data_IF_791925837554
#
_entry.id   IF_791925837554
#
_cell.length_a   1.000
_cell.length_b   1.000
_cell.length_c   1.000
_cell.angle_alpha   90.00
_cell.angle_beta   90.00
_cell.angle_gamma   90.00
#
_symmetry.space_group_name_H-M   'P 1'
#
loop_
_entity.id
_entity.type
_entity.pdbx_description
1 polymer ?
#
# COMPACT_ATOMS: atom_id res chain seq x y z
N UNK A 1 14.85 -20.14 17.44
CA UNK A 1 13.79 -20.38 18.18
C UNK A 1 12.64 -20.11 17.33
N UNK A 2 12.06 -22.01 17.11
CA UNK A 2 10.65 -22.04 16.41
C UNK A 2 9.89 -21.57 15.22
N UNK A 3 10.29 -22.36 14.00
CA UNK A 3 9.21 -21.92 13.11
C UNK A 3 7.88 -23.12 13.60
N UNK A 4 7.44 -23.37 14.54
CA UNK A 4 6.95 -24.43 15.17
C UNK A 4 5.48 -23.63 15.47
N UNK A 5 5.35 -22.45 15.52
CA UNK A 5 3.83 -21.80 15.55
C UNK A 5 3.63 -21.01 14.72
N UNK A 6 4.11 -20.68 13.14
CA UNK A 6 3.37 -20.14 12.01
C UNK A 6 1.94 -20.75 12.52
N UNK A 7 0.99 -20.18 12.38
CA UNK A 7 -0.26 -20.04 12.38
C UNK A 7 -1.19 -19.85 10.60
N UNK A 8 -0.47 -20.67 10.24
CA UNK A 8 -1.25 -20.77 8.45
C UNK A 8 -2.49 -20.00 8.46
N UNK A 9 -3.77 -20.73 9.01
CA UNK A 9 -4.68 -20.34 9.02
C UNK A 9 -4.93 -19.12 9.36
N UNK A 10 -4.63 -18.74 10.37
CA UNK A 10 -4.89 -17.20 10.76
C UNK A 10 -3.73 -15.97 9.67
N UNK A 11 -2.53 -16.76 9.32
CA UNK A 11 -2.16 -15.87 8.32
C UNK A 11 -3.02 -15.82 6.62
N UNK A 12 -3.75 -16.91 6.58
CA UNK A 12 -4.82 -16.93 4.97
C UNK A 12 -5.65 -16.40 5.97
N UNK A 13 -6.20 -16.09 6.75
CA UNK A 13 -7.57 -15.20 6.98
C UNK A 13 -7.25 -14.22 7.24
N UNK A 14 -5.66 -13.83 7.36
CA UNK A 14 -5.62 -12.24 7.88
C UNK A 14 -6.22 -12.00 9.32
N UNK A 15 -6.70 -12.28 10.24
CA UNK A 15 -7.50 -12.20 11.55
C UNK A 15 -6.04 -11.99 12.47
N UNK A 16 -4.74 -12.75 12.35
CA UNK A 16 -3.52 -12.19 13.35
C UNK A 16 -3.10 -10.99 13.28
N UNK A 17 -3.34 -10.16 14.52
CA UNK A 17 -2.25 -9.16 14.57
C UNK A 17 -1.44 -9.03 15.60
N UNK A 18 -1.24 -10.03 15.58
CA UNK A 18 0.84 -10.77 16.11
C UNK A 18 1.67 -11.13 15.45
N UNK A 19 2.66 -10.11 15.04
CA UNK A 19 3.99 -9.75 14.04
C UNK A 19 4.72 -11.02 13.96
N UNK A 20 4.82 -11.42 15.03
CA UNK A 20 5.72 -12.65 15.33
C UNK A 20 4.90 -14.19 14.81
N UNK A 21 4.46 -14.06 14.38
CA UNK A 21 3.64 -15.81 13.89
C UNK A 21 3.33 -16.21 12.69
N UNK A 22 3.17 -14.73 11.70
CA UNK A 22 2.36 -14.87 10.83
C UNK A 22 3.29 -14.86 9.19
N UNK A 23 3.29 -16.21 8.36
CA UNK A 23 3.28 -16.56 7.48
C UNK A 23 4.36 -15.21 6.29
N UNK A 24 3.45 -14.45 6.67
CA UNK A 24 4.00 -13.05 5.32
C UNK A 24 3.71 -12.12 6.59
N UNK A 25 5.14 -11.71 6.84
CA UNK A 25 5.40 -10.56 7.94
C UNK A 25 5.17 -9.38 7.54
N UNK A 26 3.64 -9.50 6.31
CA UNK A 26 3.28 -7.70 5.69
C UNK A 26 1.73 -7.73 6.10
N UNK A 27 1.24 -8.97 6.30
CA UNK A 27 -0.64 -9.31 6.57
C UNK A 27 -1.00 -8.89 7.25
N UNK A 28 -0.24 -7.96 8.98
CA UNK A 28 -0.72 -7.08 9.92
C UNK A 28 -1.25 -5.90 9.03
N UNK A 29 -0.53 -5.15 7.81
CA UNK A 29 -0.65 -3.63 7.37
C UNK A 29 -1.84 -4.22 6.46
N UNK A 30 -1.70 -5.26 5.68
CA UNK A 30 -3.02 -5.38 4.56
C UNK A 30 -4.46 -5.83 5.32
N UNK A 31 -4.14 -6.35 6.75
CA UNK A 31 -5.63 -6.59 7.53
C UNK A 31 -6.46 -5.28 8.07
N UNK A 32 -5.73 -4.14 7.74
CA UNK A 32 -5.92 -2.73 8.10
C UNK A 32 -6.44 -2.39 6.61
N UNK A 33 -6.39 -2.78 5.63
CA UNK A 33 -6.28 -2.16 4.22
C UNK A 33 -7.84 -3.25 3.73
N UNK A 34 -7.76 -4.23 3.92
CA UNK A 34 -9.50 -4.71 4.00
C UNK A 34 -10.53 -4.30 4.68
N UNK A 35 -9.80 -3.93 6.34
CA UNK A 35 -10.81 -3.42 7.24
C UNK A 35 -11.62 -2.62 6.44
N UNK A 36 -10.96 -1.40 5.91
CA UNK A 36 -10.87 0.07 5.48
C UNK A 36 -12.01 -0.12 4.88
N UNK A 37 -11.84 -1.80 3.56
CA UNK A 37 -12.10 -1.25 2.04
C UNK A 37 -13.77 -2.37 3.06
N UNK A 38 -14.06 -2.78 3.94
CA UNK A 38 -15.21 -3.63 4.75
C UNK A 38 -15.53 -2.16 4.88
N UNK A 39 -15.16 -1.35 5.63
CA UNK A 39 -16.02 -0.29 6.46
C UNK A 39 -16.81 0.57 5.23
N UNK A 40 -15.77 0.98 4.05
CA UNK A 40 -16.47 1.71 2.94
C UNK A 40 -17.63 1.31 2.24
N UNK A 41 -17.31 -0.52 1.96
CA UNK A 41 -18.20 -1.42 1.06
C UNK A 41 -19.78 -1.39 1.89
N UNK A 42 -19.44 -1.84 3.43
CA UNK A 42 -20.79 -1.69 4.12
C UNK A 42 -21.32 0.07 4.05
N UNK A 43 -20.93 0.87 4.21
CA UNK A 43 -20.95 2.51 3.84
C UNK A 43 -21.86 2.26 2.92
N UNK A 44 -20.81 2.37 2.36
CA UNK A 44 -22.13 2.46 0.15
C UNK A 44 -23.35 2.04 0.45
N UNK A 45 -22.84 0.75 0.96
CA UNK A 45 -24.42 -0.33 0.63
C UNK A 45 -25.57 0.44 2.02
N UNK A 46 -25.60 0.94 3.01
CA UNK A 46 -26.19 1.46 3.91
C UNK A 46 -26.19 2.36 3.86
N UNK A 47 -25.78 3.04 3.24
CA UNK A 47 -26.09 5.12 2.82
C UNK A 47 -26.41 4.88 1.61
N UNK A 48 -27.79 5.96 1.34
CA UNK A 48 -28.23 5.82 0.39
C UNK A 48 -27.87 6.79 -0.09
N UNK A 49 -27.64 7.15 -1.74
CA UNK A 49 -26.44 8.06 -2.21
C UNK A 49 -26.50 9.65 -2.01
N UNK A 50 -28.18 9.83 -1.48
CA UNK A 50 -28.40 11.52 -0.77
C UNK A 50 -27.39 11.23 0.66
N UNK A 51 -26.87 10.32 1.05
CA UNK A 51 -26.50 9.93 2.53
C UNK A 51 -25.14 9.49 2.34
N UNK A 52 -24.38 10.13 1.23
CA UNK A 52 -22.64 10.09 1.06
C UNK A 52 -21.98 10.84 1.97
N UNK A 53 -22.58 11.85 2.51
CA UNK A 53 -21.56 12.87 3.26
C UNK A 53 -21.34 12.51 4.56
N UNK A 54 -22.94 11.48 5.14
CA UNK A 54 -22.43 11.00 6.38
C UNK A 54 -21.73 10.11 6.48
N UNK A 55 -21.42 9.36 5.63
CA UNK A 55 -20.53 8.69 5.60
C UNK A 55 -18.99 8.97 5.66
N UNK A 56 -18.97 10.48 5.02
CA UNK A 56 -17.64 10.82 5.29
C UNK A 56 -17.12 11.12 6.35
N UNK A 57 -18.69 12.08 6.80
CA UNK A 57 -18.64 12.54 8.29
C UNK A 57 -18.67 11.31 9.27
N UNK A 58 -19.28 10.61 9.38
CA UNK A 58 -18.70 9.23 10.38
C UNK A 58 -17.46 9.03 10.31
N UNK A 59 -17.22 8.49 8.62
CA UNK A 59 -15.87 8.08 8.92
C UNK A 59 -14.67 8.96 9.66
N UNK A 60 -15.05 10.26 9.58
CA UNK A 60 -14.07 11.40 9.99
C UNK A 60 -14.71 11.69 11.44
N UNK A 61 -15.48 11.62 12.17
CA UNK A 61 -15.57 11.36 13.55
C UNK A 61 -14.83 10.33 14.00
N UNK A 62 -15.21 8.69 13.38
CA UNK A 62 -14.54 7.48 13.67
C UNK A 62 -12.89 7.79 13.68
N UNK A 63 -12.37 8.66 12.99
CA UNK A 63 -11.36 9.31 12.82
C UNK A 63 -10.53 9.77 14.17
N UNK A 64 -11.56 10.64 14.74
CA UNK A 64 -11.15 11.77 15.47
C UNK A 64 -11.56 10.81 16.73
N UNK A 65 -12.28 9.80 17.04
CA UNK A 65 -12.43 9.14 17.74
C UNK A 65 -11.10 8.47 17.71
N UNK A 66 -10.47 7.23 17.22
CA UNK A 66 -9.14 7.05 17.16
C UNK A 66 -7.76 7.54 17.44
N UNK A 67 -7.94 9.48 17.04
CA UNK A 67 -7.07 10.03 17.41
C UNK A 67 -6.92 10.07 19.75
N UNK A 68 -8.03 10.17 19.92
CA UNK A 68 -8.38 9.83 21.16
C UNK A 68 -8.29 9.12 22.43
N UNK A 69 -8.23 7.75 21.56
CA UNK A 69 -7.98 6.39 22.32
C UNK A 69 -6.47 6.06 22.31
N UNK A 70 -5.54 6.04 23.01
CA UNK A 70 -4.57 5.84 23.45
C UNK A 70 -4.35 4.12 22.91
N UNK A 71 -3.16 4.58 21.90
CA UNK A 71 -2.95 2.91 20.75
C UNK A 71 -2.31 1.86 22.23
N UNK A 72 -2.69 0.42 22.15
CA UNK A 72 -1.80 -0.60 22.71
C UNK A 72 -1.66 -2.21 21.79
N UNK A 73 -0.90 -1.95 21.40
CA UNK A 73 -0.20 -3.43 20.94
C UNK A 73 -1.32 -4.68 20.86
N UNK A 74 -2.05 -5.30 20.31
CA UNK A 74 -2.19 -6.91 20.76
C UNK A 74 -3.37 -6.62 21.04
N UNK A 75 -4.33 -5.48 20.89
CA UNK A 75 -5.79 -6.08 21.50
C UNK A 75 -6.54 -5.99 19.92
N UNK A 76 -7.86 -6.55 20.05
CA UNK A 76 -8.86 -6.21 18.40
C UNK A 76 -9.39 -5.03 18.88
N UNK A 77 -9.16 -4.03 20.02
CA UNK A 77 -9.84 -2.91 20.22
C UNK A 77 -8.82 -2.00 19.47
N UNK A 78 -7.56 -1.96 20.13
CA UNK A 78 -6.94 -1.44 18.84
C UNK A 78 -5.74 -1.24 17.39
N UNK A 79 -6.49 -2.59 17.10
CA UNK A 79 -6.72 -2.76 15.60
C UNK A 79 -8.36 -2.05 15.08
N UNK A 80 -9.23 -1.96 15.87
CA UNK A 80 -10.45 -1.01 15.36
C UNK A 80 -10.15 0.11 15.46
N UNK A 81 -9.58 1.07 16.33
CA UNK A 81 -9.17 2.30 16.88
C UNK A 81 -7.43 2.73 16.37
N UNK A 82 -6.76 2.13 15.25
CA UNK A 82 -6.08 2.38 14.81
C UNK A 82 -5.69 3.46 13.67
N UNK A 83 -4.95 4.61 14.45
CA UNK A 83 -4.77 5.76 13.73
C UNK A 83 -4.37 5.65 12.00
N UNK A 84 -4.22 4.46 11.34
CA UNK A 84 -3.56 4.02 10.00
C UNK A 84 -4.82 4.45 8.78
N UNK A 85 -6.04 4.19 9.87
CA UNK A 85 -7.45 4.51 8.95
C UNK A 85 -7.23 5.81 8.63
N UNK A 86 -6.51 6.67 9.38
CA UNK A 86 -6.44 8.19 9.10
C UNK A 86 -5.61 8.63 7.62
N UNK A 87 -4.45 7.45 7.43
CA UNK A 87 -4.20 7.66 6.16
C UNK A 87 -4.88 7.47 4.81
N UNK A 88 -5.43 6.12 5.31
CA UNK A 88 -6.57 6.11 4.07
C UNK A 88 -7.65 6.77 3.47
N UNK A 89 -8.19 7.35 5.05
CA UNK A 89 -9.17 8.64 4.72
C UNK A 89 -8.43 9.84 3.92
N UNK A 90 -7.23 9.55 4.19
CA UNK A 90 -6.65 11.32 3.93
C UNK A 90 -6.56 10.97 2.30
N UNK A 91 -6.17 9.95 1.97
CA UNK A 91 -5.78 9.22 0.20
C UNK A 91 -6.97 9.24 -0.13
N UNK A 92 -8.31 9.12 0.47
CA UNK A 92 -9.48 8.97 -0.50
C UNK A 92 -10.21 10.08 -0.62
N UNK A 93 -9.99 10.97 0.40
CA UNK A 93 -10.22 12.56 0.46
C UNK A 93 -9.39 13.46 -0.68
N UNK A 94 -8.01 13.26 -1.00
CA UNK A 94 -7.33 13.61 -1.91
C UNK A 94 -7.91 13.24 -3.20
N UNK A 95 -7.96 12.16 -3.58
CA UNK A 95 -8.34 11.27 -4.46
C UNK A 95 -10.29 12.83 -5.27
N UNK A 96 -11.02 12.85 -3.71
CA UNK A 96 -12.31 13.46 -3.99
C UNK A 96 -11.96 14.78 -4.43
N UNK A 97 -10.93 15.47 -3.48
CA UNK A 97 -10.57 17.10 -3.96
C UNK A 97 -9.51 16.78 -5.09
N UNK A 98 -9.29 16.36 -5.54
CA UNK A 98 -7.98 16.49 -6.99
C UNK A 98 -8.51 17.28 -7.71
N UNK A 99 -9.63 18.19 -8.02
CA UNK A 99 -9.36 18.64 -9.02
C UNK A 99 -9.45 19.94 -8.43
N UNK A 100 -9.56 20.43 -6.94
CA UNK A 100 -8.98 21.75 -5.88
C UNK A 100 -7.45 21.74 -6.01
N UNK A 101 -6.80 20.83 -5.46
CA UNK A 101 -5.51 20.07 -4.85
C UNK A 101 -4.85 20.14 -5.85
N UNK A 102 -4.98 19.77 -6.83
CA UNK A 102 -4.27 19.53 -8.05
C UNK A 102 -3.50 21.13 -8.99
N UNK A 103 -2.52 21.81 -8.33
CA UNK A 103 -2.81 23.19 -9.09
C UNK A 103 -1.06 23.16 -8.88
N UNK A 104 -0.57 23.16 -10.30
CA UNK A 104 0.89 23.81 -11.06
C UNK A 104 1.41 24.41 -9.43
N UNK A 105 1.56 25.95 -9.19
CA UNK A 105 2.14 26.55 -8.23
C UNK A 105 2.09 25.91 -6.67
N UNK A 106 1.84 24.54 -6.47
CA UNK A 106 1.58 23.98 -4.99
C UNK A 106 2.64 22.70 -5.68
N UNK A 107 3.76 22.87 -6.77
CA UNK A 107 4.18 21.28 -6.71
C UNK A 107 5.36 21.67 -6.20
N UNK A 108 6.01 22.67 -5.97
CA UNK A 108 7.26 22.79 -5.08
C UNK A 108 6.86 22.68 -3.71
N UNK A 109 5.85 23.20 -3.46
CA UNK A 109 5.25 23.30 -2.21
C UNK A 109 5.06 21.61 -1.55
N UNK A 110 4.55 20.90 -2.26
CA UNK A 110 4.50 19.32 -2.03
C UNK A 110 5.79 18.78 -2.11
N UNK A 111 6.22 18.95 -2.74
CA UNK A 111 8.00 18.67 -3.14
C UNK A 111 8.36 18.25 -1.55
N UNK A 112 8.53 19.62 -1.34
CA UNK A 112 9.25 19.98 0.06
C UNK A 112 8.87 19.55 1.26
N UNK A 113 7.43 19.80 1.42
CA UNK A 113 6.40 19.12 2.65
C UNK A 113 7.32 17.88 2.44
N UNK A 114 7.09 17.02 1.20
CA UNK A 114 7.08 15.48 1.48
C UNK A 114 8.58 15.71 2.11
N UNK A 115 9.53 16.08 1.69
CA UNK A 115 11.21 16.01 2.03
C UNK A 115 11.20 16.29 3.69
N UNK A 116 10.30 17.42 3.72
CA UNK A 116 10.93 17.90 5.15
C UNK A 116 9.99 16.97 6.42
N UNK A 117 8.35 16.29 5.69
CA UNK A 117 8.19 15.50 6.92
C UNK A 117 8.28 13.93 7.00
N UNK A 118 8.97 13.74 6.29
CA UNK A 118 9.88 12.68 5.67
C UNK A 118 11.23 12.66 6.78
N UNK A 119 12.07 13.98 6.56
CA UNK A 119 13.14 14.25 7.58
C UNK A 119 12.61 14.60 9.13
N UNK A 120 11.46 14.91 9.21
CA UNK A 120 11.17 14.85 10.78
C UNK A 120 11.09 13.60 11.15
N UNK A 121 10.04 12.92 10.59
CA UNK A 121 9.70 11.30 11.01
C UNK A 121 10.89 10.74 11.14
N UNK A 122 11.96 10.46 10.50
CA UNK A 122 13.10 9.43 10.94
C UNK A 122 13.96 10.65 11.52
N UNK A 123 13.88 11.81 12.25
CA UNK A 123 14.65 12.54 13.01
C UNK A 123 14.09 12.18 14.50
N UNK A 124 13.03 12.70 14.38
CA UNK A 124 11.68 12.15 15.64
C UNK A 124 11.55 10.68 16.08
N UNK A 125 12.11 9.92 15.37
CA UNK A 125 12.09 8.27 15.18
C UNK A 125 10.27 7.96 15.38
N UNK A 126 10.00 8.63 14.38
CA UNK A 126 7.97 8.74 15.19
C UNK A 126 7.60 7.05 14.27
N UNK A 127 7.69 6.55 15.54
CA UNK A 127 7.15 4.83 15.78
C UNK A 127 5.23 4.45 15.02
N UNK A 128 5.00 3.67 15.96
CA UNK A 128 3.87 3.60 15.75
C UNK A 128 2.41 4.65 16.21
N UNK A 129 3.26 5.88 16.49
CA UNK A 129 2.48 6.50 16.85
C UNK A 129 1.41 7.38 16.42
N UNK A 130 0.96 8.52 16.94
CA UNK A 130 -0.15 9.63 16.18
C UNK A 130 1.40 10.81 15.68
N UNK A 131 2.25 10.49 16.28
CA UNK A 131 3.86 11.52 15.45
C UNK A 131 4.33 11.03 13.94
N UNK A 132 3.61 9.74 14.05
CA UNK A 132 3.87 9.04 12.76
C UNK A 132 3.13 9.16 11.42
N UNK A 133 2.24 9.58 11.59
CA UNK A 133 0.80 9.60 11.27
C UNK A 133 0.92 11.46 10.52
N UNK A 134 1.41 12.02 11.98
CA UNK A 134 1.54 13.79 11.58
C UNK A 134 3.21 14.09 10.41
N UNK A 135 3.67 12.84 10.44
CA UNK A 135 5.12 13.33 9.65
C UNK A 135 4.88 12.34 8.34
N UNK A 136 4.77 10.81 8.61
CA UNK A 136 5.07 9.71 7.35
C UNK A 136 3.71 9.44 6.86
N UNK A 137 2.75 9.38 7.16
CA UNK A 137 1.18 9.67 6.97
C UNK A 137 1.01 11.57 6.23
N UNK A 138 0.97 12.74 6.49
CA UNK A 138 1.07 13.51 6.05
C UNK A 138 2.41 13.50 4.58
N UNK A 139 3.38 13.14 4.54
CA UNK A 139 4.35 12.68 3.29
C UNK A 139 3.75 12.48 2.71
N UNK A 140 2.73 11.24 2.81
CA UNK A 140 2.43 10.63 2.01
C UNK A 140 1.40 11.03 0.89
N UNK A 141 0.65 11.94 1.94
CA UNK A 141 -0.25 13.04 1.00
C UNK A 141 0.00 13.82 0.57
N UNK A 142 1.28 14.68 1.03
CA UNK A 142 1.90 15.08 -0.35
C UNK A 142 2.71 14.68 -1.42
N UNK A 143 2.96 13.82 -1.09
CA UNK A 143 3.37 12.93 -2.22
C UNK A 143 2.58 12.55 -3.34
N UNK A 144 0.94 12.08 -2.59
CA UNK A 144 0.06 11.66 -3.68
C UNK A 144 -0.25 13.09 -4.09
N UNK A 145 -0.49 14.04 -3.55
CA UNK A 145 -0.62 15.09 -4.64
C UNK A 145 0.03 15.45 -5.48
N UNK A 146 1.51 15.51 -5.35
CA UNK A 146 2.31 15.84 -6.31
C UNK A 146 2.48 15.43 -7.19
N UNK A 147 2.33 14.09 -7.14
CA UNK A 147 2.02 13.11 -8.55
C UNK A 147 0.50 13.30 -9.25
N UNK A 148 -0.29 13.32 -8.58
CA UNK A 148 -1.56 13.73 -9.21
C UNK A 148 -1.57 15.11 -9.92
N UNK A 149 -0.95 15.99 -9.13
CA UNK A 149 -0.86 17.56 -9.90
C UNK A 149 -0.05 17.41 -11.38
N UNK A 150 1.40 16.49 -11.10
CA UNK A 150 1.73 16.35 -12.08
C UNK A 150 1.39 15.52 -13.52
N UNK A 151 0.32 14.59 -13.55
CA UNK A 151 -0.62 13.83 -14.01
C UNK A 151 -1.58 15.24 -14.69
N UNK A 152 -2.30 15.19 -13.96
CA UNK A 152 -3.15 16.12 -14.16
C UNK A 152 -3.17 17.39 -14.88
N UNK A 153 -1.56 17.68 -14.75
CA UNK A 153 -0.87 19.02 -15.54
C UNK A 153 -0.54 19.35 -16.37
N UNK A 154 -0.46 17.42 -17.30
CA UNK A 154 0.35 17.10 -18.08
C UNK A 154 2.28 16.83 -17.87
N UNK A 155 2.70 17.26 -17.18
CA UNK A 155 3.94 17.61 -16.77
C UNK A 155 4.67 15.66 -16.33
N UNK A 156 4.03 15.09 -16.45
CA UNK A 156 4.43 13.48 -16.31
C UNK A 156 3.47 12.83 -16.89
N UNK A 157 3.68 12.19 -17.62
CA UNK A 157 2.60 10.67 -17.62
C UNK A 157 3.92 9.25 -17.07
N UNK A 158 3.21 8.59 -16.44
CA UNK A 158 3.64 6.92 -16.28
C UNK A 158 4.23 6.41 -17.51
N UNK A 159 5.37 5.62 -17.61
CA UNK A 159 5.97 5.10 -18.83
C UNK A 159 5.24 3.93 -18.47
N UNK A 160 4.99 3.13 -19.96
CA UNK A 160 4.74 1.37 -19.40
C UNK A 160 5.44 0.58 -18.38
N UNK A 161 6.64 1.02 -18.34
CA UNK A 161 7.34 -0.13 -17.05
C UNK A 161 6.70 0.44 -15.81
N UNK A 162 6.34 1.92 -15.35
CA UNK A 162 6.23 2.21 -14.15
C UNK A 162 4.94 1.65 -14.20
N UNK A 163 3.54 1.98 -14.81
CA UNK A 163 2.76 1.45 -15.17
C UNK A 163 2.76 -0.17 -14.95
N UNK A 164 3.43 -0.94 -15.59
CA UNK A 164 3.53 -2.41 -15.27
C UNK A 164 4.02 -3.06 -13.86
N UNK A 165 4.96 -2.29 -13.33
CA UNK A 165 5.87 -2.54 -11.70
C UNK A 165 4.49 -1.75 -10.67
N UNK A 166 4.24 -1.10 -10.68
CA UNK A 166 2.61 -0.40 -10.14
C UNK A 166 1.39 -1.47 -10.38
N UNK A 167 0.89 -2.05 -11.87
CA UNK A 167 0.12 -3.13 -11.39
C UNK A 167 0.71 -4.28 -10.84
N UNK A 168 1.65 -4.51 -11.12
CA UNK A 168 2.57 -5.92 -10.32
C UNK A 168 2.84 -5.99 -9.01
N UNK A 169 2.46 -4.24 -8.28
CA UNK A 169 2.68 -4.16 -6.63
C UNK A 169 2.30 -4.84 -5.81
N UNK A 170 1.12 -4.92 -5.79
CA UNK A 170 0.20 -6.59 -4.87
C UNK A 170 1.34 -7.35 -4.61
N UNK A 171 1.88 -7.97 -5.97
CA UNK A 171 2.82 -9.33 -6.00
C UNK A 171 3.94 -9.01 -5.07
N UNK A 172 4.37 -8.14 -5.48
CA UNK A 172 5.61 -7.72 -5.08
C UNK A 172 5.77 -7.60 -3.53
N UNK A 173 4.30 -6.48 -3.19
CA UNK A 173 4.68 -6.26 -1.64
C UNK A 173 4.31 -7.79 -0.95
N UNK A 174 3.70 -8.49 -1.71
CA UNK A 174 3.41 -9.59 -0.52
C UNK A 174 4.59 -11.11 -0.83
N UNK A 175 5.89 -10.53 -1.90
CA UNK A 175 6.55 -11.39 -1.79
C UNK A 175 8.18 -11.16 -1.41
N UNK A 176 8.09 -9.64 -1.37
CA UNK A 176 9.76 -9.33 -1.20
C UNK A 176 10.19 -9.31 -0.11
N UNK A 177 9.38 -10.05 1.51
CA UNK A 177 10.42 -10.59 2.28
C UNK A 177 10.59 -11.94 2.16
N UNK A 178 9.39 -12.92 1.74
CA UNK A 178 9.74 -13.78 1.94
C UNK A 178 10.64 -14.70 0.72
N UNK A 179 11.26 -13.74 -0.25
CA UNK A 179 12.03 -13.80 -1.54
C UNK A 179 13.31 -13.29 -0.90
N UNK A 180 13.40 -11.85 0.07
CA UNK A 180 15.10 -11.99 0.53
C UNK A 180 15.41 -12.57 1.52
N UNK A 181 14.51 -13.60 2.61
CA UNK A 181 14.32 -14.85 3.36
C UNK A 181 15.10 -15.85 2.67
N UNK A 182 14.80 -15.92 1.14
CA UNK A 182 15.40 -16.90 0.41
C UNK A 182 16.97 -16.70 -0.06
N UNK A 183 17.13 -15.54 -0.12
CA UNK A 183 18.09 -14.96 -0.46
C UNK A 183 19.46 -15.02 0.63
N UNK A 184 18.58 -14.66 1.59
CA UNK A 184 19.60 -14.81 3.28
C UNK A 184 20.29 -16.11 3.49
N UNK A 185 19.09 -16.98 3.53
CA UNK A 185 18.81 -18.16 4.10
C UNK A 185 19.32 -19.43 3.49
N UNK A 186 19.54 -19.24 2.34
CA UNK A 186 19.66 -20.37 1.12
C UNK A 186 21.13 -20.50 1.13
N UNK A 187 22.17 -19.57 1.54
CA UNK A 187 23.61 -19.05 1.45
C UNK A 187 24.09 -18.98 -0.11
N UNK A 188 22.70 -18.43 -0.85
CA UNK A 188 23.08 -18.04 -1.99
C UNK A 188 23.82 -16.25 -1.68
N UNK A 189 23.73 -15.34 -1.24
CA UNK A 189 24.29 -14.61 -0.61
C UNK A 189 25.89 -14.86 -0.30
N UNK A 190 26.09 -15.39 0.35
CA UNK A 190 27.42 -15.97 1.05
C UNK A 190 28.46 -16.65 -0.22
N UNK A 191 27.73 -17.57 -1.25
CA UNK A 191 28.25 -18.25 -2.78
C UNK A 191 28.53 -16.94 -3.28
N UNK A 192 27.45 -16.01 -3.93
CA UNK A 192 27.58 -15.06 -4.20
C UNK A 192 28.93 -13.80 -4.17
N UNK A 193 29.04 -13.73 -2.55
CA UNK A 193 30.01 -12.62 -1.88
C UNK A 193 31.74 -13.34 -2.37
N UNK A 194 31.50 -14.83 -2.48
CA UNK A 194 32.71 -15.76 -2.59
C UNK A 194 33.51 -15.31 -3.87
N UNK A 195 33.01 -14.87 -5.24
CA UNK A 195 33.14 -14.53 -6.11
C UNK A 195 34.24 -13.22 -6.55
N UNK A 196 33.90 -12.28 -5.46
CA UNK A 196 34.25 -10.91 -5.28
C UNK A 196 33.36 -10.39 -5.53
N UNK A 197 33.34 -8.79 -4.94
CA UNK A 197 32.30 -7.81 -5.17
C UNK A 197 31.16 -7.43 -6.17
N UNK A 198 32.17 -7.46 -7.40
CA UNK A 198 31.41 -7.46 -8.86
C UNK A 198 30.54 -7.92 -9.08
N UNK A 199 30.78 -9.37 -9.13
CA UNK A 199 30.34 -10.72 -9.02
C UNK A 199 28.52 -10.60 -8.28
N UNK A 200 29.11 -10.27 -7.48
CA UNK A 200 28.26 -10.56 -5.81
C UNK A 200 26.82 -9.17 -5.98
N UNK A 201 27.48 -7.76 -6.54
CA UNK A 201 26.50 -6.78 -7.14
C UNK A 201 25.55 -7.54 -8.29
N UNK A 202 26.16 -8.01 -9.68
CA UNK A 202 25.62 -8.07 -10.51
C UNK A 202 24.55 -9.25 -10.35
N UNK A 203 24.99 -10.38 -9.32
CA UNK A 203 23.78 -11.75 -8.93
C UNK A 203 23.22 -10.91 -8.15
N UNK A 204 22.98 -10.06 -7.53
CA UNK A 204 22.26 -9.06 -6.71
C UNK A 204 21.01 -8.49 -7.67
N UNK A 205 21.95 -7.79 -8.50
CA UNK A 205 21.08 -7.07 -9.74
C UNK A 205 20.06 -8.04 -10.49
N UNK A 206 20.28 -9.29 -10.63
CA UNK A 206 20.01 -10.78 -12.01
C UNK A 206 19.15 -10.95 -10.49
N UNK A 207 19.09 -11.13 -9.36
CA UNK A 207 18.24 -11.79 -8.38
C UNK A 207 17.25 -10.54 -8.11
N UNK A 208 17.28 -9.64 -7.94
CA UNK A 208 16.45 -8.76 -8.00
C UNK A 208 15.46 -8.69 -9.45
N UNK A 209 16.17 -9.02 -10.52
CA UNK A 209 15.22 -8.91 -11.81
C UNK A 209 14.44 -9.77 -11.78
N UNK A 210 14.96 -11.13 -11.57
CA UNK A 210 14.42 -12.53 -11.08
C UNK A 210 13.09 -12.09 -10.26
N UNK A 211 13.18 -11.71 -9.44
CA UNK A 211 12.05 -11.43 -8.66
C UNK A 211 10.77 -10.42 -8.73
N UNK A 212 11.48 -9.23 -10.04
CA UNK A 212 10.24 -8.74 -10.26
C UNK A 212 9.58 -9.31 -11.83
N UNK A 213 10.21 -10.16 -12.39
CA UNK A 213 9.83 -10.61 -13.63
C UNK A 213 8.83 -11.73 -13.08
N UNK A 214 9.03 -13.07 -11.39
CA UNK A 214 8.45 -13.42 -11.02
C UNK A 214 7.11 -13.00 -10.91
N UNK A 215 7.03 -11.15 -10.21
CA UNK A 215 5.97 -10.81 -9.45
C UNK A 215 4.70 -10.59 -10.77
N UNK A 216 5.51 -10.05 -11.86
CA UNK A 216 5.20 -9.53 -13.24
C UNK A 216 4.09 -10.61 -13.70
N UNK A 217 4.95 -11.65 -13.40
CA UNK A 217 4.14 -13.03 -14.21
C UNK A 217 2.98 -13.81 -13.20
N UNK A 218 3.52 -13.19 -12.05
CA UNK A 218 1.95 -13.70 -11.28
C UNK A 218 0.85 -13.00 -11.46
N UNK A 219 1.17 -11.77 -11.27
CA UNK A 219 0.28 -10.73 -11.79
C UNK A 219 -0.50 -10.82 -13.12
N UNK A 220 -0.29 -11.24 -13.91
CA UNK A 220 -0.52 -11.40 -15.24
C UNK A 220 -1.20 -12.32 -15.74
N UNK A 221 -0.47 -13.61 -15.21
CA UNK A 221 -1.03 -15.11 -14.81
C UNK A 221 -2.18 -15.53 -14.32
N UNK A 222 -1.88 -14.76 -13.18
CA UNK A 222 -3.30 -15.63 -12.10
C UNK A 222 -3.67 -14.25 -11.24
N UNK A 223 -3.12 -12.78 -11.00
CA UNK A 223 -4.37 -11.71 -10.52
C UNK A 223 -5.22 -11.04 -11.48
N UNK A 224 -4.60 -10.99 -12.58
CA UNK A 224 -5.61 -10.47 -13.81
C UNK A 224 -6.53 -10.99 -14.52
N UNK A 225 -6.31 -12.38 -14.57
CA UNK A 225 -7.14 -13.50 -15.05
C UNK A 225 -8.46 -13.44 -13.72
N UNK A 226 -8.07 -13.69 -12.81
CA UNK A 226 -8.76 -14.15 -11.32
C UNK A 226 -9.42 -12.79 -11.14
N UNK A 227 -8.89 -11.74 -11.38
CA UNK A 227 -9.97 -9.95 -10.72
C UNK A 227 -11.22 -10.28 -12.04
N UNK A 228 -10.48 -10.34 -13.48
CA UNK A 228 -11.66 -10.29 -14.61
C UNK A 228 -11.96 -11.76 -14.62
N UNK A 229 -12.24 -12.59 -14.01
CA UNK A 229 -13.25 -13.86 -13.40
C UNK A 229 -14.56 -13.44 -12.70
N UNK A 230 -13.82 -12.99 -11.23
CA UNK A 230 -14.66 -12.43 -10.15
C UNK A 230 -15.85 -11.43 -10.91
N UNK A 231 -14.87 -10.15 -11.35
CA UNK A 231 -15.94 -9.45 -11.84
C UNK A 231 -17.10 -9.71 -12.83
N UNK A 232 -16.89 -10.90 -13.80
CA UNK A 232 -17.85 -10.73 -14.57
C UNK A 232 -18.99 -11.62 -14.01
N UNK A 233 -18.37 -12.86 -12.65
CA UNK A 233 -19.47 -13.54 -11.52
C UNK A 233 -20.27 -12.59 -10.71
N UNK A 234 -20.07 -11.34 -10.63
CA UNK A 234 -20.74 -10.34 -9.83
C UNK A 234 -21.24 -9.41 -10.82
N UNK A 235 -21.47 -9.63 -12.13
CA UNK A 235 -21.83 -9.02 -12.83
C UNK A 235 -21.95 -7.10 -12.64
N UNK A 236 -20.73 -7.01 -12.27
CA UNK A 236 -19.65 -5.75 -12.37
C UNK A 236 -19.99 -5.29 -13.54
N UNK A 237 -20.83 -4.35 -14.50
CA UNK A 237 -20.18 -3.50 -15.54
C UNK A 237 -19.05 -2.91 -15.39
N UNK A 238 -18.04 -3.43 -16.22
CA UNK A 238 -16.71 -2.11 -16.30
C UNK A 238 -17.13 -1.53 -17.57
N UNK A 239 -17.28 -0.09 -16.90
CA UNK A 239 -16.94 1.31 -17.79
C UNK A 239 -15.37 0.63 -18.64
N UNK A 240 -15.34 1.07 -19.92
CA UNK A 240 -14.22 1.13 -20.36
C UNK A 240 -13.34 1.30 -19.81
N UNK A 241 -12.25 0.37 -20.28
CA UNK A 241 -10.88 0.44 -19.71
C UNK A 241 -10.01 1.21 -20.92
N UNK A 242 -9.85 2.42 -20.44
CA UNK A 242 -8.97 3.04 -21.05
C UNK A 242 -7.28 2.47 -21.44
N UNK A 243 -6.96 1.27 -21.90
CA UNK A 243 -6.25 0.55 -22.40
C UNK A 243 -5.56 0.38 -24.26
N UNK A 244 -6.75 0.65 -25.25
CA UNK A 244 -6.59 1.29 -26.50
C UNK A 244 -6.07 2.30 -27.00
N UNK A 245 -5.51 3.62 -26.60
CA UNK A 245 -5.77 4.78 -27.05
C UNK A 245 -4.08 5.05 -27.63
N UNK A 246 -2.94 3.69 -27.76
CA UNK A 246 -1.86 4.14 -27.80
C UNK A 246 -1.37 3.22 -29.48
N UNK A 247 -2.66 2.94 -30.26
CA UNK A 247 -2.35 2.56 -32.07
C UNK A 247 -3.69 3.36 -32.54
N UNK A 248 -3.09 4.74 -32.23
CA UNK A 248 -3.21 5.27 -33.73
C UNK A 248 -1.90 6.27 -33.97
#
# INVERSE_FOLDING_TARGET
>A
PGFDRVNLLRSATLTSVDLQWLALPVSWSLSYELYFYAMVALGWVLFRARLRGALWVSLGLLAVWCALVPYREGTLRSFLTSPFILEFLAGALCYLYKDNLARKPLLPLYALATVVLVWLGVHYQAGNDFLRIRTFGAAAVCLMCFFVTLEQTGLYRAGRLAMLLGDASYSIYLLHLPFLSVLYHSGLRKLLASYGPAVAELGFAAYILAFLALCIGLHTLVERPLYRWLCRLLRLRHGPTQGNAVAA
#
